data_IF_879588393344
#
_entry.id   IF_879588393344
#
_cell.length_a   1.000
_cell.length_b   1.000
_cell.length_c   1.000
_cell.angle_alpha   90.00
_cell.angle_beta   90.00
_cell.angle_gamma   90.00
#
_symmetry.space_group_name_H-M   'P 1'
#
loop_
_entity.id
_entity.type
_entity.pdbx_description
1 polymer ?
#
# COMPACT_ATOMS: atom_id res chain seq x y z
N UNK A 1 14.82 -9.34 -2.37
CA UNK A 1 15.60 -8.55 -1.02
C UNK A 1 15.49 -9.40 -0.02
N UNK A 2 16.47 -10.07 0.61
CA UNK A 2 17.16 -11.10 1.86
C UNK A 2 16.45 -10.32 2.56
N UNK A 3 15.17 -9.95 2.95
CA UNK A 3 14.23 -9.95 4.17
C UNK A 3 13.26 -10.98 3.89
N UNK A 4 13.43 -11.88 4.91
CA UNK A 4 12.32 -13.54 5.42
C UNK A 4 11.04 -12.64 5.12
N UNK A 5 10.12 -13.04 4.71
CA UNK A 5 8.57 -12.60 4.74
C UNK A 5 8.20 -12.44 6.18
N UNK A 6 8.70 -13.31 7.26
CA UNK A 6 8.41 -13.42 8.75
C UNK A 6 9.00 -11.94 9.33
N UNK A 7 9.91 -11.42 8.65
CA UNK A 7 10.43 -9.87 9.23
C UNK A 7 9.83 -8.86 8.91
N UNK A 8 9.17 -9.25 7.06
CA UNK A 8 8.67 -7.92 6.73
C UNK A 8 7.14 -7.73 7.71
N UNK A 9 6.43 -9.29 8.06
CA UNK A 9 5.39 -9.23 8.85
C UNK A 9 5.59 -8.94 10.06
N UNK A 10 6.68 -8.96 10.75
CA UNK A 10 6.51 -8.68 12.28
C UNK A 10 7.03 -6.77 12.16
N UNK A 11 8.09 -5.99 11.32
CA UNK A 11 7.71 -4.83 10.67
C UNK A 11 6.06 -4.26 10.56
N UNK A 12 5.09 -5.07 9.75
CA UNK A 12 3.87 -4.89 9.22
C UNK A 12 3.10 -4.75 10.94
N UNK A 13 2.84 -5.63 11.91
CA UNK A 13 2.63 -5.93 12.78
C UNK A 13 2.63 -4.44 14.11
N UNK A 14 4.25 -4.24 13.86
CA UNK A 14 4.57 -3.51 14.75
C UNK A 14 3.83 -1.60 13.95
N UNK A 15 3.73 -1.29 12.75
CA UNK A 15 3.49 -0.06 12.18
C UNK A 15 1.88 -0.69 12.56
N UNK A 16 1.13 -1.38 12.32
CA UNK A 16 -0.42 -1.66 12.09
C UNK A 16 -0.73 -1.07 13.90
N UNK A 17 0.17 -1.46 15.01
CA UNK A 17 -0.20 -1.56 16.21
C UNK A 17 0.29 -0.12 17.08
N UNK A 18 1.60 0.20 16.27
CA UNK A 18 1.47 1.91 15.80
C UNK A 18 0.37 2.74 15.27
N UNK A 19 -0.04 2.37 14.47
CA UNK A 19 -1.33 3.55 13.78
C UNK A 19 -2.87 3.37 14.56
N UNK A 20 -2.81 2.66 15.76
CA UNK A 20 -4.17 2.34 16.21
C UNK A 20 -4.46 3.79 17.06
N UNK A 21 -5.34 4.44 17.16
CA UNK A 21 -5.86 5.56 18.03
C UNK A 21 -4.94 6.55 17.54
N UNK A 22 -4.24 7.18 16.39
CA UNK A 22 -3.33 8.24 15.67
C UNK A 22 -4.14 8.24 14.65
N UNK A 23 -3.78 9.70 13.75
CA UNK A 23 -3.61 9.64 12.55
C UNK A 23 -2.51 9.41 12.14
N UNK A 24 -2.36 8.41 11.30
CA UNK A 24 -1.09 8.16 10.41
C UNK A 24 -1.17 7.86 9.30
N UNK A 25 0.03 8.76 8.52
CA UNK A 25 0.21 8.81 7.07
C UNK A 25 1.63 7.88 6.48
N UNK A 26 1.21 6.93 5.93
CA UNK A 26 2.34 5.73 5.28
C UNK A 26 2.54 5.98 4.40
N UNK A 27 3.77 6.48 3.84
CA UNK A 27 4.41 6.25 2.48
C UNK A 27 5.09 5.37 1.95
N UNK A 28 4.66 4.67 1.31
CA UNK A 28 5.38 2.70 1.03
C UNK A 28 5.80 2.94 -0.32
N UNK A 29 6.92 2.23 -0.53
CA UNK A 29 7.43 1.23 -1.96
C UNK A 29 6.65 0.20 -2.13
N UNK A 30 6.20 -0.69 -0.57
CA UNK A 30 5.26 -1.89 -0.75
C UNK A 30 3.91 -1.85 -0.80
N UNK A 31 3.18 -2.71 -1.46
CA UNK A 31 1.71 -2.70 -1.25
C UNK A 31 1.11 -3.44 0.11
N UNK A 32 1.68 -4.37 0.30
CA UNK A 32 1.59 -5.12 1.81
C UNK A 32 1.73 -3.84 2.99
N UNK A 33 2.29 -3.17 2.67
CA UNK A 33 2.35 -2.04 4.00
C UNK A 33 0.68 -0.88 3.69
N UNK A 34 0.57 -1.23 2.46
CA UNK A 34 -0.47 0.29 2.54
C UNK A 34 -2.19 -0.15 2.01
N UNK A 35 -1.91 -1.90 2.33
CA UNK A 35 -2.96 -2.81 1.98
C UNK A 35 -4.58 -2.53 2.79
N UNK A 36 -3.87 -2.17 4.31
CA UNK A 36 -4.76 -2.55 5.32
C UNK A 36 -5.06 -0.51 5.86
N UNK A 37 -4.58 0.20 4.95
CA UNK A 37 -5.15 1.99 4.73
C UNK A 37 -6.29 2.23 4.62
N UNK A 38 -6.84 3.09 5.71
CA UNK A 38 -7.95 3.27 5.57
C UNK A 38 -8.75 3.89 3.84
N UNK A 39 -7.28 4.85 3.73
CA UNK A 39 -7.92 5.75 2.37
C UNK A 39 -5.98 5.52 1.77
N UNK A 40 -6.05 5.28 0.09
CA UNK A 40 -5.05 5.09 -0.26
C UNK A 40 -5.10 6.07 -1.31
N UNK A 41 -4.49 7.64 -0.91
CA UNK A 41 -4.03 8.29 -2.28
C UNK A 41 -2.68 8.09 -3.16
N UNK A 42 -3.40 7.73 -4.54
CA UNK A 42 -2.43 7.30 -5.84
C UNK A 42 -1.67 8.68 -5.90
N UNK A 43 0.00 8.88 -5.77
CA UNK A 43 0.23 10.01 -6.20
C UNK A 43 1.07 10.14 -7.58
N UNK A 44 0.47 10.66 -9.16
CA UNK A 44 1.18 10.28 -10.38
C UNK A 44 1.97 11.77 -10.91
N UNK A 45 3.36 11.97 -11.14
CA UNK A 45 3.45 13.59 -11.67
C UNK A 45 3.07 14.59 -10.43
N UNK A 46 3.23 14.11 -9.69
CA UNK A 46 3.06 15.27 -8.23
C UNK A 46 1.50 15.72 -7.96
N UNK A 47 0.55 14.44 -8.32
CA UNK A 47 -1.21 15.41 -8.46
C UNK A 47 -1.46 13.94 -7.66
N UNK A 48 -2.27 13.77 -7.24
CA UNK A 48 -3.13 12.59 -7.16
C UNK A 48 -4.32 12.32 -7.80
N UNK A 49 -3.94 11.36 -8.01
CA UNK A 49 -4.45 10.24 -9.58
C UNK A 49 -5.69 9.82 -9.39
N UNK A 50 -5.56 8.94 -8.08
CA UNK A 50 -6.75 7.86 -7.56
C UNK A 50 -6.70 8.11 -6.02
N UNK A 51 -8.16 7.83 -5.31
CA UNK A 51 -8.03 7.77 -4.30
C UNK A 51 -9.07 7.10 -3.73
N UNK A 52 -9.28 5.77 -2.37
CA UNK A 52 -9.65 4.85 -2.47
C UNK A 52 -9.38 4.09 -1.43
N UNK A 53 -10.15 3.12 -0.80
CA UNK A 53 -9.62 1.71 -0.64
C UNK A 53 -9.05 0.72 -1.47
N UNK A 54 -8.23 -0.16 -0.94
CA UNK A 54 -7.49 -1.21 -1.56
C UNK A 54 -8.57 -2.08 -2.26
N UNK A 55 -9.75 -2.15 -2.16
CA UNK A 55 -10.90 -2.75 -2.78
C UNK A 55 -11.60 -1.53 -3.53
N UNK A 56 -11.46 -1.07 -3.55
CA UNK A 56 -12.20 -0.02 -4.62
C UNK A 56 -11.38 0.52 -5.42
N UNK A 57 -10.37 0.80 -5.36
CA UNK A 57 -8.98 0.76 -6.38
C UNK A 57 -8.59 -0.17 -7.28
N UNK A 58 -8.62 -1.47 -7.01
CA UNK A 58 -8.63 -2.58 -7.01
C UNK A 58 -9.78 -2.97 -8.85
N UNK A 59 -10.43 -2.66 -8.21
CA UNK A 59 -12.20 -2.49 -9.18
C UNK A 59 -11.62 -1.81 -10.31
N UNK A 60 -10.64 -0.45 -10.10
CA UNK A 60 -10.42 -0.23 -11.97
C UNK A 60 -9.25 -0.92 -12.30
N UNK A 61 -9.72 -1.39 -13.92
CA UNK A 61 -9.49 -2.73 -14.40
C UNK A 61 -7.78 -1.88 -14.80
N UNK A 62 -7.54 -0.87 -15.71
CA UNK A 62 -6.79 -0.03 -16.36
C UNK A 62 -6.26 1.06 -15.16
N UNK A 63 -6.43 1.22 -13.62
CA UNK A 63 -6.33 2.33 -12.51
C UNK A 63 -4.71 2.07 -12.56
N UNK A 64 -3.81 3.26 -12.11
CA UNK A 64 -2.69 3.37 -12.10
C UNK A 64 -2.23 3.11 -10.41
N UNK A 65 -3.38 2.43 -9.22
CA UNK A 65 -2.77 2.05 -8.53
C UNK A 65 -2.62 0.07 -9.04
N UNK A 66 -3.38 0.04 -9.60
CA UNK A 66 -3.98 -1.64 -10.07
C UNK A 66 -2.93 -2.02 -10.69
N UNK A 67 -2.04 -1.38 -11.61
CA UNK A 67 -1.07 -1.26 -12.59
C UNK A 67 0.49 -1.40 -11.42
N UNK A 68 0.19 -0.22 -10.41
CA UNK A 68 1.41 -0.59 -9.20
C UNK A 68 1.41 -2.11 -8.81
N UNK A 69 0.37 -2.50 -8.36
CA UNK A 69 -0.08 -3.97 -7.54
C UNK A 69 0.50 -5.12 -8.48
N UNK A 70 0.18 -4.72 -9.70
CA UNK A 70 0.61 -6.15 -10.84
C UNK A 70 2.34 -5.98 -10.94
N UNK A 71 3.01 -5.03 -11.28
CA UNK A 71 4.22 -4.57 -11.12
C UNK A 71 4.89 -5.26 -10.00
N UNK A 72 4.82 -4.65 -8.80
CA UNK A 72 4.91 -5.27 -7.84
C UNK A 72 4.91 -7.33 -7.63
N UNK A 73 3.82 -7.46 -7.95
CA UNK A 73 3.23 -8.69 -7.86
C UNK A 73 4.40 -9.96 -9.09
N UNK A 74 4.68 -9.08 -10.18
CA UNK A 74 5.86 -9.48 -11.07
C UNK A 74 7.35 -9.74 -10.37
N UNK A 75 7.40 -8.57 -9.41
CA UNK A 75 9.02 -8.48 -9.07
C UNK A 75 9.60 -9.40 -7.80
N UNK A 76 8.41 -10.08 -6.86
CA UNK A 76 8.34 -11.15 -6.24
C UNK A 76 8.09 -12.88 -6.76
#
# INVERSE_FOLDING_TARGET
>A
SALDSESERVVQEALDNASLGRTTIVIAHRLSTIRNADVIYVVHNGRVVETGSHEELMKILDGEYTSLVRLQQMEN
#
